data_IF_895737825641
#
_entry.id   IF_895737825641
#
_cell.length_a   1.000
_cell.length_b   1.000
_cell.length_c   1.000
_cell.angle_alpha   90.00
_cell.angle_beta   90.00
_cell.angle_gamma   90.00
#
_symmetry.space_group_name_H-M   'P 1'
#
loop_
_entity.id
_entity.type
_entity.pdbx_description
1 polymer ?
#
# COMPACT_ATOMS: atom_id res chain seq x y z
N UNK A 1 5.34 -11.09 38.14
CA UNK A 1 4.10 -10.86 37.15
C UNK A 1 5.10 -10.59 35.92
N UNK A 2 4.92 -11.77 35.05
CA UNK A 2 5.43 -11.27 33.33
C UNK A 2 5.12 -10.31 32.97
N UNK A 3 6.11 -9.42 32.62
CA UNK A 3 5.98 -8.68 31.43
C UNK A 3 5.56 -8.85 29.86
N UNK A 4 4.12 -9.08 29.46
CA UNK A 4 3.78 -9.55 28.70
C UNK A 4 4.13 -8.50 27.81
N UNK A 5 4.94 -8.83 26.67
CA UNK A 5 5.91 -8.97 25.69
C UNK A 5 4.95 -7.78 24.20
N UNK A 6 4.48 -6.66 25.08
CA UNK A 6 3.44 -5.35 24.02
C UNK A 6 4.19 -5.83 22.85
N UNK A 7 3.95 -6.54 21.45
CA UNK A 7 4.71 -6.02 20.23
C UNK A 7 4.15 -4.53 19.82
N UNK A 8 4.62 -4.20 18.94
CA UNK A 8 4.00 -2.28 18.03
C UNK A 8 2.69 -2.34 18.37
N UNK A 9 2.24 -1.99 19.57
CA UNK A 9 0.64 -1.47 19.96
C UNK A 9 -0.06 -0.47 18.47
N UNK A 10 -0.07 -0.94 17.13
CA UNK A 10 -0.50 -0.29 16.29
C UNK A 10 -1.73 -0.62 15.64
N UNK A 11 -2.82 0.99 15.98
CA UNK A 11 -4.59 0.50 15.59
C UNK A 11 -4.89 0.22 14.36
N UNK A 12 -3.37 0.61 12.85
CA UNK A 12 -3.24 -0.04 11.64
C UNK A 12 -2.59 -0.70 11.56
N UNK A 13 -2.35 -2.32 12.00
CA UNK A 13 -1.21 -3.42 11.54
C UNK A 13 -1.10 -3.98 9.85
N UNK A 14 0.06 -3.75 9.61
CA UNK A 14 -0.09 -3.65 8.02
C UNK A 14 0.41 -5.46 8.39
N UNK A 15 -0.64 -5.81 8.59
CA UNK A 15 -0.55 -7.77 8.78
C UNK A 15 -0.57 -8.35 7.36
N UNK A 16 -1.33 -7.42 6.14
CA UNK A 16 -1.83 -8.45 5.04
C UNK A 16 -0.55 -7.78 3.96
N UNK A 17 -0.45 -9.15 3.55
CA UNK A 17 0.27 -9.08 1.94
C UNK A 17 -0.20 -9.17 1.01
N UNK A 18 0.17 -8.31 -0.27
CA UNK A 18 -0.55 -8.74 -1.26
C UNK A 18 0.60 -9.07 -2.42
N UNK A 19 0.62 -10.12 -3.20
CA UNK A 19 1.66 -10.68 -4.31
C UNK A 19 0.26 -10.84 -5.31
N UNK A 20 1.01 -10.07 -6.52
CA UNK A 20 -0.01 -10.01 -7.55
C UNK A 20 0.99 -10.18 -8.70
N UNK A 21 0.99 -10.79 -9.98
CA UNK A 21 1.57 -10.92 -11.00
C UNK A 21 1.15 -9.20 -12.01
N UNK A 22 2.26 -8.86 -12.21
CA UNK A 22 1.73 -7.55 -13.37
C UNK A 22 2.75 -7.74 -14.48
N UNK A 23 2.63 -7.40 -15.60
CA UNK A 23 3.44 -7.02 -16.85
C UNK A 23 4.40 -5.50 -16.68
N UNK A 24 4.99 -6.25 -17.78
CA UNK A 24 6.44 -5.00 -18.04
C UNK A 24 5.68 -3.60 -17.78
N UNK A 25 4.68 -3.57 -18.60
CA UNK A 25 4.16 -1.98 -18.76
C UNK A 25 3.66 -0.98 -17.34
N UNK A 26 3.06 -2.21 -16.23
CA UNK A 26 2.74 -1.71 -15.83
C UNK A 26 3.66 -1.56 -13.94
N UNK A 27 4.85 -2.50 -14.43
CA UNK A 27 5.73 -2.05 -13.51
C UNK A 27 6.58 -1.10 -13.85
N UNK A 28 6.57 -0.60 -15.53
CA UNK A 28 7.76 0.69 -15.72
C UNK A 28 6.40 1.72 -15.15
N UNK A 29 5.00 2.11 -15.36
CA UNK A 29 4.48 2.62 -14.58
C UNK A 29 4.05 2.73 -13.52
N UNK A 30 4.68 1.79 -12.52
CA UNK A 30 4.42 1.96 -11.06
C UNK A 30 6.28 2.78 -10.47
N UNK A 31 7.34 1.99 -11.15
CA UNK A 31 8.57 2.88 -11.16
C UNK A 31 8.96 4.42 -11.47
N UNK A 32 7.92 4.98 -12.83
CA UNK A 32 7.92 6.29 -12.75
C UNK A 32 7.05 7.11 -12.07
N UNK A 33 5.99 6.18 -11.51
CA UNK A 33 5.10 6.90 -10.41
C UNK A 33 6.00 6.75 -9.11
N UNK A 34 6.83 6.00 -8.59
CA UNK A 34 7.47 5.97 -7.15
C UNK A 34 8.66 7.61 -8.11
N UNK A 35 9.46 7.68 -8.54
CA UNK A 35 9.86 8.39 -9.30
C UNK A 35 9.87 9.98 -9.07
N UNK A 36 9.18 10.23 -9.74
CA UNK A 36 8.06 11.23 -9.63
C UNK A 36 7.72 11.71 -8.52
N UNK A 37 7.05 11.27 -7.92
CA UNK A 37 6.28 10.99 -6.24
C UNK A 37 7.35 11.27 -5.42
N UNK A 38 8.21 10.46 -5.14
CA UNK A 38 9.12 9.89 -4.45
C UNK A 38 8.76 9.40 -3.09
N UNK A 39 7.88 8.72 -3.48
CA UNK A 39 7.27 7.68 -3.01
C UNK A 39 7.28 6.06 -3.16
N UNK A 40 7.44 5.32 -1.85
CA UNK A 40 7.68 4.04 -2.36
C UNK A 40 6.21 2.83 -2.80
N UNK A 41 6.59 2.28 -3.94
CA UNK A 41 5.51 1.39 -4.86
C UNK A 41 5.12 1.03 -3.84
N UNK A 42 4.68 0.60 -2.77
CA UNK A 42 3.95 -0.10 -1.92
C UNK A 42 2.74 1.12 -1.45
N UNK A 43 3.13 2.68 -1.65
CA UNK A 43 2.49 3.34 -1.39
C UNK A 43 1.81 4.07 -2.03
N UNK A 44 2.12 3.98 -3.27
CA UNK A 44 1.49 3.77 -4.49
C UNK A 44 0.04 3.02 -5.03
N UNK A 45 0.50 2.34 -4.60
CA UNK A 45 -0.66 0.95 -4.67
C UNK A 45 -1.80 0.95 -3.79
N UNK A 46 -1.63 1.58 -2.54
CA UNK A 46 -2.32 2.21 -1.49
C UNK A 46 -3.28 3.01 -1.89
N UNK A 47 -2.39 4.38 -2.45
CA UNK A 47 -3.55 5.37 -3.11
C UNK A 47 -4.26 5.06 -4.01
N UNK A 48 -3.56 4.24 -5.01
CA UNK A 48 -4.42 3.89 -6.18
C UNK A 48 -5.64 2.96 -5.60
N UNK A 49 -5.71 2.42 -4.77
CA UNK A 49 -6.44 1.28 -3.89
C UNK A 49 -8.11 2.76 -3.39
N UNK A 50 -7.52 3.54 -2.85
CA UNK A 50 -7.93 4.33 -1.99
C UNK A 50 -8.62 5.64 -3.12
N UNK A 51 -8.40 5.59 -3.69
CA UNK A 51 -8.99 6.64 -5.02
C UNK A 51 -9.91 5.77 -5.86
N UNK A 52 -9.72 4.67 -5.97
CA UNK A 52 -10.59 3.78 -6.98
C UNK A 52 -11.97 3.46 -5.92
N UNK A 53 -11.37 3.25 -4.80
CA UNK A 53 -12.63 3.46 -3.52
C UNK A 53 -13.65 4.34 -3.41
N UNK A 54 -13.08 5.50 -3.46
CA UNK A 54 -13.59 6.72 -3.43
C UNK A 54 -14.17 7.39 -4.51
N UNK A 55 -14.00 6.98 -5.75
CA UNK A 55 -14.46 6.77 -7.12
C UNK A 55 -15.86 6.12 -6.89
N UNK A 56 -15.89 5.28 -6.24
CA UNK A 56 -17.01 4.12 -6.70
C UNK A 56 -17.92 4.68 -5.19
N UNK A 57 -17.63 5.13 -4.18
CA UNK A 57 -18.08 5.25 -3.14
C UNK A 57 -19.44 6.66 -3.17
N UNK A 58 -18.35 7.56 -3.66
CA UNK A 58 -18.99 8.80 -3.91
C UNK A 58 -20.29 8.95 -5.52
N UNK A 59 -20.59 7.57 -5.87
CA UNK A 59 -21.65 7.18 -6.54
C UNK A 59 -22.99 7.19 -6.03
#
# INVERSE_FOLDING_TARGET
>A
MEKRKRGRPTNSPKNKTIKFRIDEDTEHKLIYCSEELKISKSQILREGVTRIYDDLTKK
#
